data_IF_517553490362
#
_entry.id   IF_517553490362
#
_cell.length_a   1.000
_cell.length_b   1.000
_cell.length_c   1.000
_cell.angle_alpha   90.00
_cell.angle_beta   90.00
_cell.angle_gamma   90.00
#
_symmetry.space_group_name_H-M   'P 1'
#
loop_
_entity.id
_entity.type
_entity.pdbx_description
1 polymer ?
#
# COMPACT_ATOMS: atom_id res chain seq x y z
N UNK A 1 1.85 -7.68 -25.25
CA UNK A 1 0.50 -8.01 -26.00
C UNK A 1 -0.23 -7.69 -25.38
N UNK A 2 -1.77 -7.27 -26.47
CA UNK A 2 -3.13 -6.89 -25.73
C UNK A 2 -3.76 -8.79 -25.59
N UNK A 3 -4.83 -8.21 -25.15
CA UNK A 3 -5.61 -9.64 -24.79
C UNK A 3 -7.33 -8.84 -24.76
N UNK A 4 -8.13 -10.00 -25.29
CA UNK A 4 -9.54 -9.97 -24.77
C UNK A 4 -9.75 -9.24 -23.65
N UNK A 5 -11.00 -8.19 -23.17
CA UNK A 5 -11.16 -7.51 -21.76
C UNK A 5 -11.88 -8.89 -20.98
N UNK A 6 -11.29 -9.71 -20.48
CA UNK A 6 -11.96 -10.56 -19.46
C UNK A 6 -10.71 -10.80 -18.32
N UNK A 7 -10.94 -9.94 -17.30
CA UNK A 7 -9.79 -10.22 -16.20
C UNK A 7 -9.74 -11.60 -15.79
N UNK A 8 -10.82 -12.41 -15.43
CA UNK A 8 -9.93 -13.64 -15.60
C UNK A 8 -9.30 -14.42 -16.35
N UNK A 9 -9.70 -14.48 -17.24
CA UNK A 9 -9.38 -14.75 -18.53
C UNK A 9 -7.45 -14.10 -18.68
N UNK A 10 -6.99 -12.91 -18.25
CA UNK A 10 -5.72 -12.34 -18.12
C UNK A 10 -5.20 -13.16 -16.82
N UNK A 11 -5.91 -12.90 -16.10
CA UNK A 11 -5.08 -13.58 -14.70
C UNK A 11 -4.82 -15.02 -15.06
N UNK A 12 -5.89 -15.55 -15.33
CA UNK A 12 -5.85 -17.34 -15.50
C UNK A 12 -4.85 -17.26 -16.66
N UNK A 13 -4.50 -16.66 -17.84
CA UNK A 13 -3.35 -17.17 -18.82
C UNK A 13 -2.09 -16.78 -18.38
N UNK A 14 -1.96 -15.30 -17.61
CA UNK A 14 -0.71 -14.87 -16.78
C UNK A 14 -0.05 -16.48 -16.04
N UNK A 15 -1.18 -16.81 -15.30
CA UNK A 15 -1.13 -17.73 -14.34
C UNK A 15 -0.43 -19.65 -15.23
N UNK A 16 -0.87 -19.64 -16.05
CA UNK A 16 -0.52 -20.66 -17.33
C UNK A 16 0.52 -20.74 -18.19
N UNK A 17 1.53 -19.15 -17.98
CA UNK A 17 2.65 -18.84 -18.67
C UNK A 17 3.68 -18.93 -17.66
N UNK A 18 3.10 -18.72 -16.47
CA UNK A 18 4.30 -18.93 -15.34
C UNK A 18 4.80 -20.37 -15.17
N UNK A 19 3.76 -20.94 -15.06
CA UNK A 19 3.47 -22.40 -14.97
C UNK A 19 4.93 -23.12 -15.64
N UNK A 20 4.33 -22.40 -17.35
CA UNK A 20 5.13 -23.31 -18.34
C UNK A 20 6.79 -22.11 -18.42
N UNK A 21 7.11 -21.41 -17.01
CA UNK A 21 8.49 -21.31 -16.94
C UNK A 21 8.95 -19.54 -17.18
N UNK A 22 7.71 -18.70 -17.78
CA UNK A 22 7.20 -17.35 -18.22
C UNK A 22 7.86 -16.52 -17.15
N UNK A 23 8.03 -14.90 -17.12
CA UNK A 23 7.71 -14.27 -16.12
C UNK A 23 6.78 -13.31 -16.59
N UNK A 24 5.27 -13.69 -16.78
CA UNK A 24 4.34 -12.59 -17.03
C UNK A 24 4.02 -11.28 -15.72
N UNK A 25 4.02 -10.40 -16.23
CA UNK A 25 3.81 -9.22 -15.92
C UNK A 25 2.22 -8.84 -16.86
N UNK A 26 1.34 -9.14 -15.91
CA UNK A 26 -0.14 -8.87 -16.60
C UNK A 26 -0.45 -7.46 -16.15
N UNK A 27 -1.57 -6.29 -16.57
CA UNK A 27 -2.23 -5.73 -16.51
C UNK A 27 -3.60 -5.38 -16.21
N UNK A 28 -4.23 -4.63 -15.21
CA UNK A 28 -5.82 -4.85 -14.94
C UNK A 28 -6.00 -3.16 -15.01
N UNK A 29 -6.83 -2.75 -16.29
CA UNK A 29 -7.00 -1.20 -15.92
C UNK A 29 -7.47 -0.11 -14.76
N UNK A 30 -7.64 -0.91 -13.67
CA UNK A 30 -7.85 -0.34 -12.68
C UNK A 30 -8.49 -1.46 -11.47
N UNK A 31 -7.97 -1.06 -10.15
CA UNK A 31 -8.26 -1.93 -9.27
C UNK A 31 -9.87 -2.87 -8.99
N UNK A 32 -10.90 -1.95 -8.88
CA UNK A 32 -12.06 -2.74 -9.13
C UNK A 32 -12.30 -3.66 -10.16
N UNK A 33 -11.98 -3.89 -11.51
CA UNK A 33 -11.64 -4.58 -12.93
C UNK A 33 -11.37 -5.95 -12.26
N UNK A 34 -10.34 -6.07 -11.23
CA UNK A 34 -9.56 -7.41 -10.55
C UNK A 34 -10.44 -8.44 -10.26
N UNK A 35 -11.86 -7.49 -9.45
CA UNK A 35 -13.07 -8.21 -8.90
C UNK A 35 -13.18 -9.58 -9.30
N UNK A 36 -13.77 -9.53 -10.39
CA UNK A 36 -14.07 -11.43 -11.70
C UNK A 36 -12.88 -11.73 -12.02
N UNK A 37 -11.77 -11.35 -11.47
CA UNK A 37 -10.52 -12.28 -11.64
C UNK A 37 -10.31 -13.01 -10.01
N UNK A 38 -10.58 -13.06 -8.98
CA UNK A 38 -10.65 -12.99 -7.43
C UNK A 38 -10.34 -14.71 -7.57
N UNK A 39 -11.28 -15.59 -8.61
CA UNK A 39 -11.10 -16.97 -8.25
C UNK A 39 -9.56 -17.32 -8.58
N UNK A 40 -9.34 -17.02 -9.78
CA UNK A 40 -8.29 -17.39 -10.35
C UNK A 40 -6.64 -16.84 -9.36
N UNK A 41 -7.01 -15.54 -8.76
CA UNK A 41 -6.20 -14.41 -8.01
C UNK A 41 -5.45 -15.84 -6.68
N UNK A 42 -7.16 -16.57 -6.08
CA UNK A 42 -6.95 -17.23 -5.06
C UNK A 42 -6.16 -18.46 -5.14
N UNK A 43 -6.29 -18.90 -6.62
CA UNK A 43 -5.81 -20.24 -6.89
C UNK A 43 -4.55 -19.77 -7.21
N UNK A 44 -3.93 -18.25 -7.48
CA UNK A 44 -2.48 -18.93 -8.42
C UNK A 44 -1.71 -18.65 -6.38
N UNK A 45 -2.22 -17.43 -5.86
CA UNK A 45 -1.78 -17.33 -4.28
C UNK A 45 -1.25 -19.00 -3.54
N UNK A 46 -2.24 -19.88 -3.35
CA UNK A 46 -1.67 -21.16 -2.57
C UNK A 46 -1.39 -22.02 -3.25
N UNK A 47 -1.00 -21.68 -4.23
CA UNK A 47 -0.68 -22.61 -5.32
C UNK A 47 0.64 -23.27 -4.98
N UNK A 48 1.59 -22.39 -4.54
CA UNK A 48 3.02 -23.52 -3.88
C UNK A 48 2.72 -23.94 -2.65
N UNK A 49 2.09 -23.60 -1.76
CA UNK A 49 0.95 -24.25 -0.83
C UNK A 49 0.59 -25.60 -0.91
N UNK A 50 -0.74 -25.78 -1.71
CA UNK A 50 -1.47 -26.52 -2.15
C UNK A 50 -0.67 -28.15 -2.88
N UNK A 51 0.86 -27.48 -3.14
CA UNK A 51 1.47 -28.34 -4.42
C UNK A 51 2.57 -29.05 -3.73
N UNK A 52 2.82 -28.62 -2.43
CA UNK A 52 4.35 -28.41 -1.27
C UNK A 52 5.19 -28.00 -1.94
N UNK A 53 5.54 -26.66 -2.89
CA UNK A 53 6.10 -26.06 -3.57
C UNK A 53 6.64 -26.72 -4.67
N UNK A 54 5.94 -27.95 -5.37
CA UNK A 54 6.19 -28.87 -6.84
C UNK A 54 6.06 -27.33 -7.88
N UNK A 55 5.08 -26.89 -7.51
CA UNK A 55 4.06 -25.73 -8.64
C UNK A 55 4.26 -24.02 -7.98
N UNK A 56 4.70 -23.46 -8.73
CA UNK A 56 4.96 -21.78 -8.09
C UNK A 56 4.27 -21.21 -9.91
N UNK A 57 3.78 -20.40 -9.44
CA UNK A 57 3.06 -19.51 -10.82
C UNK A 57 3.51 -18.11 -10.27
N UNK A 58 4.68 -17.50 -10.54
CA UNK A 58 5.42 -15.85 -9.92
C UNK A 58 4.66 -15.28 -11.29
N UNK A 59 3.97 -14.32 -11.21
CA UNK A 59 3.55 -13.31 -12.11
C UNK A 59 3.04 -12.13 -11.43
N UNK A 60 3.10 -10.67 -11.55
CA UNK A 60 2.73 -9.67 -11.14
C UNK A 60 1.50 -9.11 -11.66
N UNK A 61 0.57 -8.64 -11.15
CA UNK A 61 -0.91 -8.17 -11.43
C UNK A 61 -0.46 -6.67 -11.25
N UNK A 62 -0.17 -5.71 -11.68
CA UNK A 62 -0.03 -4.47 -12.19
C UNK A 62 -1.59 -3.77 -12.19
N UNK A 63 -1.63 -2.99 -11.27
CA UNK A 63 -3.25 -2.18 -11.31
C UNK A 63 -3.20 -1.15 -11.14
N UNK A 64 -3.80 0.00 -11.49
CA UNK A 64 -3.69 1.40 -11.09
C UNK A 64 -4.69 1.29 -9.71
N UNK A 65 -4.94 2.00 -8.92
CA UNK A 65 -5.47 2.55 -7.35
C UNK A 65 -5.48 3.91 -6.77
N UNK A 66 -6.39 3.56 -5.91
CA UNK A 66 -6.65 5.41 -5.66
C UNK A 66 -7.06 6.24 -6.48
N UNK A 67 -7.28 7.20 -5.56
CA UNK A 67 -7.85 8.76 -6.21
C UNK A 67 -6.88 9.29 -7.23
N UNK A 68 -7.79 9.55 -8.27
CA UNK A 68 -6.88 10.36 -9.59
C UNK A 68 -6.77 12.05 -8.89
N UNK A 69 -5.79 12.81 -10.13
CA UNK A 69 -5.27 14.22 -9.32
C UNK A 69 -6.72 14.76 -9.89
N UNK A 70 -7.37 15.59 -9.04
CA UNK A 70 -8.69 16.43 -8.97
C UNK A 70 -9.94 15.74 -9.95
N UNK A 71 -10.34 14.27 -9.88
CA UNK A 71 -11.29 13.57 -9.71
C UNK A 71 -11.02 11.80 -8.94
N UNK A 72 -12.43 11.77 -8.32
CA UNK A 72 -12.68 10.81 -7.76
C UNK A 72 -14.18 10.39 -8.52
N UNK A 73 -14.13 9.27 -8.27
CA UNK A 73 -15.65 8.08 -8.25
C UNK A 73 -15.52 6.81 -7.85
N UNK A 74 -16.47 5.83 -7.47
CA UNK A 74 -16.84 4.86 -6.69
C UNK A 74 -16.34 3.65 -7.10
N UNK A 75 -15.56 4.19 -8.78
CA UNK A 75 -15.24 2.33 -9.50
C UNK A 75 -13.34 2.45 -9.73
N UNK A 76 -13.19 3.97 -10.23
CA UNK A 76 -12.19 3.89 -10.67
C UNK A 76 -10.86 4.47 -9.04
N UNK A 77 -11.48 5.09 -8.39
CA UNK A 77 -10.63 5.65 -7.26
C UNK A 77 -10.78 4.29 -5.80
N UNK A 78 -10.96 3.81 -6.28
CA UNK A 78 -10.84 2.45 -4.97
C UNK A 78 -9.72 1.79 -4.82
N UNK A 79 -9.46 2.24 -3.30
CA UNK A 79 -8.05 1.91 -2.90
C UNK A 79 -8.21 -0.08 -2.83
N UNK A 80 -8.98 -0.16 -1.61
CA UNK A 80 -9.42 -1.62 -1.45
C UNK A 80 -8.08 -2.94 -1.65
N UNK A 81 -7.06 -2.37 -0.91
CA UNK A 81 -5.43 -3.09 -1.06
C UNK A 81 -5.92 -3.89 -0.14
N UNK A 82 -6.47 -3.65 1.08
CA UNK A 82 -7.15 -5.21 1.94
C UNK A 82 -7.08 -6.35 1.31
N UNK A 83 -8.18 -6.18 0.53
CA UNK A 83 -8.73 -7.76 0.03
C UNK A 83 -7.54 -8.58 -0.69
N UNK A 84 -6.80 -8.12 -1.17
CA UNK A 84 -5.88 -8.63 -1.71
C UNK A 84 -4.44 -9.41 -0.23
N UNK A 85 -4.51 -8.81 1.02
CA UNK A 85 -3.93 -9.08 1.89
C UNK A 85 -4.31 -10.49 3.03
N UNK A 86 -5.62 -10.58 2.42
CA UNK A 86 -6.69 -11.74 2.84
C UNK A 86 -6.20 -13.30 1.30
N UNK A 87 -6.02 -12.63 0.17
CA UNK A 87 -5.47 -13.72 -0.98
C UNK A 87 -4.43 -14.00 -0.22
N UNK A 88 -4.32 -15.44 -0.19
CA UNK A 88 -3.13 -15.85 0.77
C UNK A 88 -1.93 -16.26 -0.02
N UNK A 89 -1.02 -16.23 0.15
CA UNK A 89 0.40 -16.18 -0.96
C UNK A 89 0.71 -15.12 -1.67
N UNK A 90 -0.04 -14.35 -1.36
CA UNK A 90 0.32 -12.46 -2.80
C UNK A 90 0.95 -11.90 -1.79
N UNK A 91 2.12 -11.29 -2.63
CA UNK A 91 2.78 -10.91 -2.28
C UNK A 91 1.48 -8.90 -2.32
N UNK A 92 2.13 -8.07 -1.96
CA UNK A 92 1.08 -6.35 -2.11
C UNK A 92 2.00 -5.07 -1.75
N UNK A 93 2.44 -4.56 -2.94
CA UNK A 93 3.36 -3.40 -3.20
C UNK A 93 2.42 -2.54 -3.55
N UNK A 94 2.90 -1.09 -3.29
CA UNK A 94 2.45 0.09 -3.19
C UNK A 94 3.00 1.30 -2.96
N UNK A 95 3.96 1.17 -4.08
CA UNK A 95 5.00 2.64 -4.30
C UNK A 95 4.53 3.92 -4.32
N UNK A 96 5.38 5.17 -2.98
CA UNK A 96 5.06 6.14 -3.33
C UNK A 96 6.11 6.73 -3.63
N UNK A 97 7.02 6.50 -4.89
CA UNK A 97 7.29 7.18 -5.98
C UNK A 97 8.24 5.93 -7.18
N UNK A 98 8.67 6.98 -8.24
CA UNK A 98 8.85 6.14 -8.92
C UNK A 98 10.83 5.37 -8.59
N UNK A 99 11.00 5.73 -8.02
CA UNK A 99 12.70 5.02 -7.55
C UNK A 99 12.10 3.82 -6.97
N UNK A 100 11.45 3.71 -6.21
CA UNK A 100 11.05 2.76 -4.80
C UNK A 100 10.38 1.83 -6.05
N UNK A 101 9.27 2.39 -7.03
CA UNK A 101 8.59 1.70 -8.34
C UNK A 101 9.21 0.87 -8.72
N UNK A 102 10.70 1.10 -9.14
CA UNK A 102 11.65 0.86 -10.24
C UNK A 102 12.18 -0.77 -9.30
N UNK A 103 12.53 -0.30 -7.95
CA UNK A 103 13.14 -1.52 -6.92
C UNK A 103 11.89 -3.03 -6.79
N UNK A 104 10.78 -2.29 -6.44
CA UNK A 104 9.87 -3.11 -5.66
C UNK A 104 9.28 -4.12 -6.95
N UNK A 105 9.12 -3.44 -8.14
CA UNK A 105 9.10 -4.43 -9.84
C UNK A 105 10.44 -5.14 -10.04
N UNK A 106 11.18 -4.69 -9.77
CA UNK A 106 11.97 -5.32 -10.35
C UNK A 106 12.37 -7.23 -9.05
N UNK A 107 11.89 -6.78 -8.00
CA UNK A 107 12.18 -7.63 -6.52
C UNK A 107 10.67 -8.27 -6.97
N UNK A 108 10.12 -7.68 -7.69
CA UNK A 108 8.60 -9.03 -7.67
C UNK A 108 8.50 -9.56 -8.43
N UNK A 109 9.46 -9.44 -10.13
CA UNK A 109 9.70 -9.81 -10.97
C UNK A 109 10.62 -11.24 -10.41
N UNK A 110 11.49 -11.18 -9.72
CA UNK A 110 12.82 -12.11 -9.30
C UNK A 110 12.07 -13.13 -8.22
N UNK A 111 10.96 -12.37 -7.43
CA UNK A 111 9.84 -13.16 -6.17
C UNK A 111 9.42 -14.72 -6.97
N UNK A 112 9.72 -16.04 -6.41
CA UNK A 112 8.67 -16.71 -6.66
C UNK A 112 7.53 -16.98 -6.34
N UNK A 113 6.81 -16.14 -5.46
CA UNK A 113 5.78 -15.64 -5.33
C UNK A 113 4.67 -15.16 -5.83
N UNK A 114 3.67 -14.68 -6.28
CA UNK A 114 2.74 -13.61 -6.83
C UNK A 114 2.35 -12.33 -6.53
N UNK A 115 2.71 -11.58 -7.11
CA UNK A 115 2.56 -9.95 -6.29
C UNK A 115 1.52 -9.29 -7.28
N UNK A 116 0.85 -8.53 -6.30
CA UNK A 116 -0.16 -7.50 -6.52
C UNK A 116 0.85 -5.94 -6.25
N UNK A 117 0.89 -5.42 -8.09
CA UNK A 117 1.70 -4.07 -7.89
C UNK A 117 0.38 -2.74 -7.89
N UNK A 118 0.28 -2.03 -6.89
CA UNK A 118 -0.76 -0.62 -7.08
C UNK A 118 0.08 0.35 -8.19
N UNK A 119 -0.28 0.71 -8.54
CA UNK A 119 0.08 2.03 -9.07
C UNK A 119 -0.39 3.58 -8.52
N UNK A 120 -0.28 4.27 -7.84
CA UNK A 120 -1.37 4.88 -7.28
C UNK A 120 -1.50 6.31 -7.93
N UNK A 121 -2.96 6.34 -8.72
CA UNK A 121 -3.22 7.35 -9.82
C UNK A 121 -2.87 8.50 -9.77
N UNK A 122 -2.47 9.05 -8.52
CA UNK A 122 -2.46 10.82 -8.48
C UNK A 122 -0.87 10.53 -8.60
N UNK A 123 0.11 9.57 -7.97
CA UNK A 123 1.60 9.67 -8.18
C UNK A 123 1.93 9.58 -9.62
N UNK A 124 0.43 9.29 -10.14
CA UNK A 124 1.50 8.91 -11.91
C UNK A 124 1.44 10.41 -12.18
N UNK A 125 0.29 11.41 -12.07
CA UNK A 125 0.00 12.49 -12.35
C UNK A 125 0.93 13.71 -12.10
N UNK A 126 1.56 13.47 -10.83
CA UNK A 126 2.14 14.62 -10.18
C UNK A 126 3.62 14.53 -9.74
N UNK A 127 4.60 15.63 -9.78
CA UNK A 127 5.79 15.68 -9.04
C UNK A 127 5.76 15.04 -8.18
N UNK A 128 5.18 14.67 -6.97
CA UNK A 128 5.27 13.82 -5.96
C UNK A 128 5.35 12.45 -5.95
N UNK A 129 4.95 11.54 -7.02
CA UNK A 129 5.65 10.28 -7.40
C UNK A 129 6.60 10.25 -8.26
N UNK A 130 7.55 11.55 -8.55
CA UNK A 130 8.90 11.80 -9.50
C UNK A 130 9.59 11.16 -8.57
N UNK A 131 10.56 10.53 -9.04
CA UNK A 131 11.84 10.39 -8.44
C UNK A 131 13.10 10.22 -9.35
N UNK A 132 14.09 10.48 -9.15
CA UNK A 132 15.72 10.27 -10.17
C UNK A 132 15.99 8.82 -10.31
N UNK A 133 15.73 8.36 -11.36
CA UNK A 133 16.09 6.76 -12.21
C UNK A 133 17.26 6.26 -10.96
N UNK A 134 17.33 5.07 -10.17
CA UNK A 134 18.16 4.31 -9.39
C UNK A 134 18.83 3.56 -10.12
N UNK A 135 19.42 3.76 -11.58
CA UNK A 135 20.00 2.60 -11.85
C UNK A 135 19.79 1.43 -12.49
N UNK A 136 20.18 0.90 -13.19
CA UNK A 136 19.83 -0.87 -13.70
C UNK A 136 19.95 -1.68 -12.14
N UNK A 137 20.51 -1.62 -11.78
CA UNK A 137 21.13 -3.15 -10.90
C UNK A 137 19.94 -3.08 -9.59
N UNK A 138 19.52 -1.44 -9.57
CA UNK A 138 18.03 -1.08 -8.12
C UNK A 138 17.28 -2.22 -7.95
N UNK A 139 17.54 -2.73 -7.03
CA UNK A 139 16.70 -3.75 -6.42
C UNK A 139 16.08 -3.71 -4.90
N UNK A 140 14.62 -3.18 -4.84
CA UNK A 140 14.07 -3.15 -3.33
C UNK A 140 13.12 -4.56 -2.69
N UNK A 141 13.89 -5.15 -2.24
CA UNK A 141 13.37 -6.02 -1.32
C UNK A 141 11.67 -5.60 -0.94
N UNK A 142 11.12 -6.42 -1.16
CA UNK A 142 9.76 -6.73 -0.26
C UNK A 142 9.80 -6.69 1.30
N UNK A 143 8.55 -6.04 1.80
CA UNK A 143 8.51 -6.14 3.39
C UNK A 143 9.27 -5.48 4.05
N UNK A 144 10.12 -4.92 3.52
CA UNK A 144 11.24 -3.23 3.48
C UNK A 144 10.74 -2.42 3.54
N UNK A 145 10.48 -1.61 4.75
CA UNK A 145 9.81 -0.13 5.07
C UNK A 145 11.04 1.21 4.47
N UNK A 146 10.39 2.67 4.84
CA UNK A 146 11.56 3.30 4.78
C UNK A 146 11.26 4.63 5.64
N UNK A 147 11.93 4.78 6.50
CA UNK A 147 11.87 6.43 7.34
C UNK A 147 12.22 7.17 6.43
N UNK A 148 10.88 7.96 5.95
CA UNK A 148 10.74 9.48 5.03
C UNK A 148 11.24 10.65 5.52
N UNK A 149 10.63 10.83 6.99
CA UNK A 149 11.47 11.77 7.69
C UNK A 149 11.58 11.05 9.50
N UNK A 150 12.72 11.45 9.95
CA UNK A 150 13.27 10.38 11.38
C UNK A 150 12.71 11.95 11.94
N UNK A 151 11.76 11.10 13.55
CA UNK A 151 11.35 11.96 14.34
C UNK A 151 11.28 11.29 15.90
N UNK A 152 11.42 11.56 17.20
CA UNK A 152 11.55 11.02 18.14
C UNK A 152 9.60 10.97 18.91
N UNK A 153 8.96 11.73 18.92
CA UNK A 153 7.80 12.47 19.62
C UNK A 153 6.45 11.25 19.16
N UNK A 154 6.41 11.29 18.30
CA UNK A 154 5.25 10.28 17.60
C UNK A 154 6.13 9.50 16.24
N UNK A 155 5.08 8.52 15.93
CA UNK A 155 5.37 7.77 14.68
C UNK A 155 4.14 7.60 13.75
N UNK A 156 3.95 8.13 12.46
CA UNK A 156 3.48 8.34 11.46
C UNK A 156 3.62 6.93 10.53
N UNK A 157 2.29 5.93 10.12
CA UNK A 157 2.84 5.20 9.77
C UNK A 157 1.77 5.07 8.22
N UNK A 158 2.44 4.92 6.84
CA UNK A 158 1.50 5.30 5.80
C UNK A 158 2.28 4.60 4.59
N UNK A 159 1.59 5.11 3.65
CA UNK A 159 1.93 3.83 2.07
C UNK A 159 1.23 4.40 0.79
N UNK A 160 2.02 4.91 -0.11
CA UNK A 160 0.74 5.10 -1.33
C UNK A 160 0.97 6.73 -1.24
N UNK A 161 0.22 7.29 -2.03
CA UNK A 161 0.21 9.26 -2.00
C UNK A 161 -0.12 9.49 -0.39
N UNK A 162 -0.57 8.89 0.59
CA UNK A 162 -0.43 9.13 1.99
C UNK A 162 1.06 9.80 2.42
N UNK A 163 2.17 8.97 2.43
CA UNK A 163 3.48 9.17 2.19
C UNK A 163 3.70 10.81 1.95
N UNK A 164 2.84 11.61 1.07
CA UNK A 164 3.90 12.54 0.91
C UNK A 164 2.81 13.50 1.44
N UNK A 165 1.62 13.48 2.05
CA UNK A 165 0.77 13.86 2.81
C UNK A 165 1.48 14.27 4.06
N UNK A 166 1.58 13.15 4.79
CA UNK A 166 2.14 12.88 5.91
C UNK A 166 3.45 13.48 6.06
N UNK A 167 4.07 13.31 5.40
CA UNK A 167 5.38 14.02 5.49
C UNK A 167 5.36 15.61 5.35
N UNK A 168 4.44 16.20 4.70
CA UNK A 168 4.20 17.65 4.65
C UNK A 168 3.22 18.41 6.03
N UNK A 169 2.54 17.38 6.42
CA UNK A 169 1.87 17.84 7.86
C UNK A 169 2.56 17.64 8.76
N UNK A 170 3.88 16.68 8.33
CA UNK A 170 4.71 16.59 10.10
C UNK A 170 5.94 17.66 9.88
N UNK A 171 6.32 18.16 8.71
CA UNK A 171 7.35 19.36 8.61
C UNK A 171 6.54 20.76 8.59
N UNK A 172 5.22 20.69 8.84
CA UNK A 172 5.05 21.94 9.36
C UNK A 172 4.28 22.29 10.55
N UNK A 173 4.86 21.13 11.65
CA UNK A 173 5.16 20.98 13.07
C UNK A 173 6.51 21.11 13.71
N UNK A 174 6.43 21.88 14.70
CA UNK A 174 7.68 21.84 15.83
C UNK A 174 7.91 20.48 16.28
N UNK A 175 7.35 19.93 16.12
CA UNK A 175 7.37 18.50 16.94
C UNK A 175 8.27 17.26 15.97
N UNK A 176 9.07 16.27 16.28
CA UNK A 176 9.70 15.73 15.94
C UNK A 176 8.65 14.05 15.49
N UNK A 177 8.04 14.46 14.40
CA UNK A 177 7.16 13.34 13.97
C UNK A 177 8.04 12.68 12.91
N UNK A 178 8.13 11.34 13.06
CA UNK A 178 8.82 10.17 12.14
C UNK A 178 7.62 9.55 11.54
N UNK A 179 7.93 9.84 9.92
CA UNK A 179 7.02 9.25 8.93
C UNK A 179 7.50 8.27 8.36
N UNK A 180 7.00 6.84 8.55
CA UNK A 180 7.21 5.62 7.93
C UNK A 180 6.32 5.37 6.64
N UNK A 181 7.30 5.03 5.75
CA UNK A 181 6.97 4.52 4.17
C UNK A 181 6.88 3.02 4.25
N UNK A 182 5.70 2.72 4.44
CA UNK A 182 5.87 0.81 4.17
C UNK A 182 6.04 -0.28 2.75
N UNK A 183 5.91 0.96 2.04
CA UNK A 183 5.84 0.42 0.90
C UNK A 183 5.59 -0.72 0.41
N UNK A 184 5.12 -1.48 1.25
CA UNK A 184 4.82 -3.37 1.04
C UNK A 184 3.63 -3.56 2.29
N UNK A 185 2.30 -3.90 2.35
CA UNK A 185 1.64 -4.20 3.37
C UNK A 185 1.41 -5.36 3.24
N UNK A 186 2.11 -6.26 2.28
CA UNK A 186 2.02 -7.75 2.24
C UNK A 186 3.06 -8.42 1.91
N UNK A 187 4.04 -8.86 2.10
CA UNK A 187 4.81 -8.77 3.70
C UNK A 187 5.12 -7.19 4.18
N UNK A 188 4.60 -6.44 5.50
CA UNK A 188 5.00 -5.27 5.45
C UNK A 188 6.11 -5.08 6.70
N UNK A 189 6.72 -4.40 7.08
CA UNK A 189 7.86 -4.16 7.89
C UNK A 189 7.36 -3.95 9.34
N UNK A 190 7.18 -5.23 9.59
CA UNK A 190 6.34 -5.01 10.98
C UNK A 190 7.62 -4.16 12.36
N UNK A 191 8.80 -4.96 11.96
CA UNK A 191 10.19 -4.51 12.57
C UNK A 191 10.34 -3.47 13.06
N UNK A 192 10.57 -2.78 11.91
CA UNK A 192 10.60 -1.63 11.98
C UNK A 192 9.44 -0.66 12.61
N UNK A 193 8.34 -0.74 11.99
CA UNK A 193 7.32 0.11 12.86
C UNK A 193 7.25 -0.31 14.41
N UNK A 194 7.30 -1.31 14.71
CA UNK A 194 7.56 -1.64 16.17
C UNK A 194 8.55 -0.86 17.03
N UNK A 195 9.76 -0.96 16.62
CA UNK A 195 10.98 -0.45 17.08
C UNK A 195 10.52 1.01 17.13
N UNK A 196 10.05 1.55 15.95
CA UNK A 196 10.15 3.08 16.07
C UNK A 196 8.50 3.50 17.23
N UNK A 197 7.36 2.48 17.07
CA UNK A 197 6.55 2.85 18.30
C UNK A 197 6.72 2.97 19.49
N UNK A 198 7.55 1.52 19.85
CA UNK A 198 8.24 1.72 21.28
C UNK A 198 9.30 2.55 21.45
N UNK A 199 9.63 3.37 20.63
CA UNK A 199 10.55 4.75 21.02
C UNK A 199 9.88 6.04 20.90
N UNK A 200 8.81 5.87 20.17
CA UNK A 200 7.80 7.22 19.96
C UNK A 200 6.51 7.70 21.11
N UNK A 201 6.18 6.59 21.62
CA UNK A 201 5.01 6.15 22.59
C UNK A 201 3.95 6.83 21.83
N UNK A 202 3.78 6.80 20.60
CA UNK A 202 2.68 7.11 20.08
C UNK A 202 2.39 7.07 18.31
N UNK A 203 1.26 6.72 18.24
CA UNK A 203 1.50 5.83 16.30
C UNK A 203 -0.04 6.45 16.28
N UNK A 204 0.19 7.39 14.68
CA UNK A 204 -0.73 7.37 14.23
C UNK A 204 -1.10 6.66 12.80
N UNK A 205 -2.17 6.00 12.77
CA UNK A 205 -2.06 5.08 10.70
C UNK A 205 -2.29 6.00 10.30
N UNK A 206 -1.85 6.14 8.83
CA UNK A 206 -2.78 6.86 7.55
C UNK A 206 -2.36 6.71 6.35
N UNK A 207 -3.80 6.29 5.86
CA UNK A 207 -4.20 5.51 4.93
C UNK A 207 -5.38 5.85 3.87
N UNK A 208 -5.65 5.41 2.91
CA UNK A 208 -6.52 6.44 2.00
C UNK A 208 -7.49 4.89 1.82
N UNK A 209 -7.90 3.65 2.09
CA UNK A 209 -8.89 2.65 2.07
C UNK A 209 -9.75 3.08 3.20
N UNK A 210 -10.73 2.35 3.74
CA UNK A 210 -11.84 2.79 4.79
C UNK A 210 -11.35 2.58 5.61
N UNK A 211 -12.44 3.36 6.82
CA UNK A 211 -11.61 2.40 8.53
C UNK A 211 -12.40 1.49 8.80
N UNK A 212 -13.29 0.50 7.79
CA UNK A 212 -14.02 -0.26 8.24
C UNK A 212 -12.98 -1.65 7.46
N UNK A 213 -12.19 -2.39 8.16
CA UNK A 213 -11.60 -3.50 7.91
C UNK A 213 -10.10 -3.25 6.57
N UNK A 214 -10.00 -1.77 6.35
CA UNK A 214 -8.61 -1.38 5.90
C UNK A 214 -7.43 -1.82 6.74
N UNK A 215 -6.16 -2.14 6.03
CA UNK A 215 -5.23 -2.55 6.40
C UNK A 215 -4.62 -2.28 7.98
N UNK A 216 -4.19 -0.97 7.80
CA UNK A 216 -4.17 0.10 9.14
C UNK A 216 -4.96 -0.87 10.45
N UNK A 217 -5.96 -1.18 10.07
CA UNK A 217 -6.70 -2.09 11.39
C UNK A 217 -5.63 -2.82 11.94
N UNK A 218 -5.11 -4.16 11.04
CA UNK A 218 -4.02 -5.06 11.46
C UNK A 218 -2.81 -4.49 12.10
N UNK A 219 -2.59 -3.62 11.98
CA UNK A 219 -1.56 -2.59 12.14
C UNK A 219 -1.79 -2.29 13.81
N UNK A 220 -2.77 -1.42 13.90
CA UNK A 220 -3.77 -1.23 15.28
C UNK A 220 -3.47 -2.00 16.07
N UNK A 221 -4.28 -3.21 15.97
CA UNK A 221 -4.10 -4.69 16.71
C UNK A 221 -2.66 -5.25 16.98
N UNK A 222 -1.68 -5.02 16.19
CA UNK A 222 -0.61 -5.79 16.33
C UNK A 222 0.30 -4.65 16.95
N UNK A 223 0.10 -3.12 17.01
CA UNK A 223 0.77 -2.56 17.89
C UNK A 223 0.09 -2.34 19.05
N UNK A 224 -1.41 -2.29 19.40
CA UNK A 224 -2.16 -2.76 20.74
C UNK A 224 -1.58 -4.12 21.33
N UNK A 225 -1.09 -4.78 20.71
CA UNK A 225 -0.55 -6.40 21.37
C UNK A 225 0.69 -6.12 21.98
N UNK A 226 1.87 -5.96 21.11
CA UNK A 226 3.10 -5.96 21.21
C UNK A 226 3.90 -4.82 21.42
N UNK A 227 3.33 -3.69 21.30
CA UNK A 227 3.73 -2.39 22.19
C UNK A 227 2.70 -1.81 23.01
N UNK A 228 1.37 -2.21 23.36
CA UNK A 228 0.49 -2.07 24.52
C UNK A 228 1.83 -1.27 25.58
N UNK A 229 2.51 -1.47 26.04
CA UNK A 229 3.78 -0.82 27.56
C UNK A 229 4.18 -0.17 27.14
N UNK A 230 4.42 0.42 25.58
CA UNK A 230 5.44 1.53 25.73
C UNK A 230 4.61 2.67 24.86
N UNK A 231 3.29 2.78 24.57
CA UNK A 231 1.96 3.31 24.46
C UNK A 231 1.91 4.72 25.26
N UNK A 232 2.22 5.49 25.04
CA UNK A 232 1.97 6.59 25.70
C UNK A 232 0.16 7.49 25.37
N UNK A 233 -0.51 7.04 24.31
CA UNK A 233 -1.53 7.43 24.05
C UNK A 233 -2.32 6.13 23.09
N UNK A 234 -3.35 5.96 22.56
CA UNK A 234 -4.01 5.19 22.17
C UNK A 234 -3.40 5.14 20.49
N UNK A 235 -3.90 4.07 19.70
CA UNK A 235 -3.18 4.39 18.68
C UNK A 235 -4.24 4.80 17.38
N UNK A 236 -3.92 5.54 16.83
CA UNK A 236 -5.30 5.75 16.06
C UNK A 236 -4.99 6.13 14.73
N UNK A 237 -6.21 5.54 14.01
CA UNK A 237 -6.08 5.92 11.94
C UNK A 237 -6.76 6.90 11.70
N UNK A 238 -6.28 7.49 10.94
CA UNK A 238 -7.03 8.14 9.84
C UNK A 238 -7.10 7.80 8.71
N UNK A 239 -7.96 7.49 8.04
CA UNK A 239 -8.77 6.65 7.07
C UNK A 239 -10.10 7.73 6.15
N UNK A 240 -10.10 6.69 4.97
CA UNK A 240 -11.78 7.63 4.86
C UNK A 240 -12.63 6.94 5.35
N UNK A 241 -13.93 7.58 5.56
CA UNK A 241 -14.73 6.92 6.10
C UNK A 241 -15.89 5.67 5.04
N UNK A 242 -16.29 4.93 5.66
CA UNK A 242 -16.85 3.97 4.93
C UNK A 242 -18.02 4.81 4.33
N UNK A 243 -17.63 5.31 2.84
CA UNK A 243 -18.23 6.35 1.86
C UNK A 243 -17.56 6.02 0.67
N UNK A 244 -18.54 5.50 -0.36
CA UNK A 244 -18.22 6.09 -1.69
C UNK A 244 -17.44 6.83 -2.38
N UNK A 245 -16.33 6.75 -2.65
CA UNK A 245 -15.66 8.10 -3.00
C UNK A 245 -16.36 9.06 -4.25
N UNK A 246 -16.32 10.38 -3.82
CA UNK A 246 -17.34 11.36 -4.62
C UNK A 246 -16.00 11.37 -5.58
N UNK A 247 -17.33 11.70 -6.55
CA UNK A 247 -16.63 12.41 -7.87
C UNK A 247 -16.28 13.85 -7.83
N UNK A 248 -16.81 14.99 -7.20
CA UNK A 248 -16.87 16.39 -7.02
C UNK A 248 -15.56 16.67 -6.31
N UNK A 249 -14.28 17.18 -6.80
CA UNK A 249 -13.21 17.41 -6.12
C UNK A 249 -13.18 18.07 -4.27
N UNK A 250 -14.31 18.82 -4.79
CA UNK A 250 -14.47 19.42 -2.85
C UNK A 250 -14.85 18.23 -2.33
N UNK A 251 -15.55 17.39 -2.36
CA UNK A 251 -16.19 16.01 -1.79
C UNK A 251 -15.07 15.23 -1.79
N UNK A 252 -14.23 15.22 -2.90
CA UNK A 252 -13.09 14.38 -2.56
C UNK A 252 -12.18 14.79 -1.66
N UNK A 253 -12.02 16.06 -1.53
CA UNK A 253 -10.82 16.58 -0.29
C UNK A 253 -11.65 16.23 0.86
N UNK A 254 -12.91 16.72 0.88
CA UNK A 254 -13.38 16.01 2.02
C UNK A 254 -13.33 15.01 3.00
N UNK A 255 -12.87 13.88 2.05
CA UNK A 255 -13.14 12.53 2.44
C UNK A 255 -11.77 12.08 2.60
N UNK A 256 -10.89 12.70 1.87
CA UNK A 256 -9.77 12.09 2.16
C UNK A 256 -9.04 12.62 2.98
N UNK A 257 -7.62 11.79 3.75
CA UNK A 257 -6.79 12.43 4.65
C UNK A 257 -5.86 13.78 3.94
N UNK A 258 -6.52 15.13 4.19
CA UNK A 258 -5.71 16.11 3.87
C UNK A 258 -4.25 16.36 4.60
N UNK A 259 -3.23 16.81 4.03
CA UNK A 259 -1.82 17.24 5.38
C UNK A 259 -2.79 17.85 6.48
N UNK A 260 -3.97 19.21 6.41
CA UNK A 260 -4.18 19.62 7.38
C UNK A 260 -4.89 18.84 8.48
N UNK A 261 -5.60 18.09 7.93
CA UNK A 261 -6.23 16.65 8.94
C UNK A 261 -5.36 16.15 9.72
N UNK A 262 -4.66 15.90 8.67
CA UNK A 262 -3.29 15.08 9.40
C UNK A 262 -2.35 15.70 10.42
N UNK A 263 -2.18 17.18 10.25
CA UNK A 263 -1.25 18.08 11.14
C UNK A 263 -2.20 17.81 12.61
N UNK A 264 -3.62 18.10 12.60
CA UNK A 264 -4.38 18.03 13.47
C UNK A 264 -4.50 16.77 14.36
N UNK A 265 -4.60 15.71 13.59
CA UNK A 265 -4.25 14.30 14.47
C UNK A 265 -3.57 14.18 15.10
N UNK A 266 -1.98 14.59 14.95
CA UNK A 266 -0.88 14.48 15.14
C UNK A 266 -0.96 15.55 16.43
N UNK A 267 -1.16 16.70 16.69
CA UNK A 267 -1.42 17.59 17.55
C UNK A 267 -2.63 17.10 18.53
N UNK A 268 -3.06 16.72 18.42
CA UNK A 268 -4.37 15.81 18.98
C UNK A 268 -3.65 14.58 19.75
N UNK A 269 -2.63 13.77 18.80
CA UNK A 269 -1.90 12.55 19.95
C UNK A 269 -0.74 13.54 20.52
N UNK A 270 -0.54 14.43 20.11
CA UNK A 270 0.83 14.89 20.99
C UNK A 270 0.54 15.65 22.33
N UNK A 271 -0.85 15.92 22.72
CA UNK A 271 -1.21 16.42 23.54
C UNK A 271 -1.95 15.54 24.57
N UNK A 272 -2.16 14.20 23.88
CA UNK A 272 -2.58 13.27 25.01
C UNK A 272 -1.70 12.82 25.97
#
# INVERSE_FOLDING_TARGET
FDTSLSEEGIVGRAVGMAIAGLMPVAEIQFRKYADPATEQLNNCGTMRWRTANRFCAPIVVRMPGGFGKDVGDPWHSLSAEVLWTHAIGWQVAIPSNAADAVGLLRAAMRSKNPTIFFEHRALLMTSDGSARYPGDDYVLPLGIGRIVRPGNDLTVVTWGAMVQRSREAAEALDASVEVIDLRTIAPWDRDLVLTSVKRTGRCLIVHEDTLTSGFGAEIAATLAKEAFWYLDAPVDRLCVEDVPMPYHPLLLDAVLPSADVIRERIRTLLSA
#
